data_IF_026673035884
#
_entry.id   IF_026673035884
#
_cell.length_a   1.000
_cell.length_b   1.000
_cell.length_c   1.000
_cell.angle_alpha   90.00
_cell.angle_beta   90.00
_cell.angle_gamma   90.00
#
_symmetry.space_group_name_H-M   'P 1'
#
loop_
_entity.id
_entity.type
_entity.pdbx_description
1 polymer ?
#
# COMPACT_ATOMS: atom_id res chain seq x y z
N UNK A 1 -14.68 -0.76 15.65
CA UNK A 1 -13.21 -1.06 15.73
C UNK A 1 -12.51 0.27 15.87
N UNK A 2 -11.77 -0.32 16.96
CA UNK A 2 -10.75 1.12 17.10
C UNK A 2 -9.40 1.56 16.18
N UNK A 3 -9.03 2.23 15.53
CA UNK A 3 -8.05 2.28 14.57
C UNK A 3 -7.17 3.51 15.73
N UNK A 4 -6.12 2.32 15.77
CA UNK A 4 -5.18 3.10 16.76
C UNK A 4 -3.95 3.35 15.90
N UNK A 5 -3.69 4.90 16.11
CA UNK A 5 -2.67 5.34 15.45
C UNK A 5 -1.14 5.09 15.55
N UNK A 6 -0.54 4.99 15.13
CA UNK A 6 1.01 4.32 16.19
C UNK A 6 1.79 5.06 15.25
N UNK A 7 3.08 6.07 16.03
CA UNK A 7 3.86 6.17 15.95
C UNK A 7 5.57 5.76 15.56
N UNK A 8 6.45 5.81 14.38
CA UNK A 8 7.40 5.07 14.68
C UNK A 8 8.68 5.33 13.87
N UNK A 9 9.65 5.37 14.24
CA UNK A 9 10.71 6.01 13.33
C UNK A 9 10.97 4.85 12.27
N UNK A 10 11.45 5.39 11.14
CA UNK A 10 11.82 5.04 10.11
C UNK A 10 13.33 5.70 9.70
N UNK A 11 14.38 4.97 9.14
CA UNK A 11 15.48 5.84 8.62
C UNK A 11 15.33 5.67 7.06
N UNK A 12 15.40 6.80 6.36
CA UNK A 12 15.33 7.49 5.08
C UNK A 12 16.50 7.92 4.27
N UNK A 13 16.96 7.51 3.24
CA UNK A 13 18.02 8.20 2.56
C UNK A 13 19.06 8.84 3.61
N UNK A 14 18.99 7.86 4.60
CA UNK A 14 20.17 8.27 5.55
C UNK A 14 19.98 9.47 6.85
N UNK A 15 18.19 9.49 7.05
CA UNK A 15 17.61 10.73 8.14
C UNK A 15 16.70 9.81 9.09
N UNK A 16 16.36 9.84 10.14
CA UNK A 16 14.82 9.70 10.79
C UNK A 16 14.14 10.15 10.39
N UNK A 17 13.16 9.87 10.07
CA UNK A 17 11.77 10.49 9.92
C UNK A 17 10.72 9.37 10.40
N UNK A 18 9.83 9.97 10.99
CA UNK A 18 8.83 9.61 11.87
C UNK A 18 7.20 9.43 11.15
N UNK A 19 6.94 8.15 11.08
CA UNK A 19 5.63 7.87 10.95
C UNK A 19 4.61 7.79 11.47
N UNK A 20 3.25 8.37 11.25
CA UNK A 20 2.08 7.59 11.90
C UNK A 20 0.97 6.82 10.93
N UNK A 21 0.91 5.37 11.44
CA UNK A 21 -0.31 4.72 10.73
C UNK A 21 -0.95 4.48 11.59
N UNK A 22 -2.11 3.94 11.21
CA UNK A 22 -3.03 3.33 12.05
C UNK A 22 -2.34 1.33 11.83
N UNK A 23 -2.49 0.80 13.15
CA UNK A 23 -1.83 -0.18 13.70
C UNK A 23 -2.03 -1.29 12.24
N UNK A 24 -3.46 -1.40 11.86
CA UNK A 24 -3.64 -2.31 10.73
C UNK A 24 -2.52 -2.20 9.30
N UNK A 25 -2.66 -0.80 8.86
CA UNK A 25 -1.58 -0.47 7.69
C UNK A 25 -0.08 -0.82 7.98
N UNK A 26 0.41 -0.43 9.41
CA UNK A 26 1.85 -1.04 9.77
C UNK A 26 1.89 -2.87 9.58
N UNK A 27 0.65 -3.56 10.09
CA UNK A 27 0.65 -4.84 9.74
C UNK A 27 0.56 -5.43 8.02
N UNK A 28 -0.27 -4.42 6.93
CA UNK A 28 -0.24 -4.65 5.99
C UNK A 28 1.28 -4.59 5.23
N UNK A 29 1.73 -3.26 5.95
CA UNK A 29 3.39 -3.42 5.37
C UNK A 29 4.39 -4.55 5.63
N UNK A 30 3.97 -4.64 6.61
CA UNK A 30 4.46 -6.07 7.28
C UNK A 30 4.67 -7.35 6.35
N UNK A 31 3.37 -8.24 6.13
CA UNK A 31 2.68 -8.78 5.38
C UNK A 31 3.03 -8.77 3.93
N UNK A 32 3.37 -7.23 3.62
CA UNK A 32 3.77 -7.05 1.90
C UNK A 32 5.03 -7.53 1.72
N UNK A 33 6.18 -6.99 3.24
CA UNK A 33 7.30 -6.84 2.80
C UNK A 33 7.94 -8.35 3.44
N UNK A 34 7.60 -9.30 4.44
CA UNK A 34 7.32 -10.70 3.55
C UNK A 34 7.18 -11.53 3.05
N UNK A 35 6.02 -11.57 2.12
CA UNK A 35 5.98 -12.13 0.92
C UNK A 35 6.98 -11.37 -0.23
N UNK A 36 7.28 -10.45 -0.52
CA UNK A 36 8.59 -9.35 -1.25
C UNK A 36 9.57 -10.41 -0.95
N UNK A 37 9.99 -10.82 0.46
CA UNK A 37 11.23 -10.72 0.85
C UNK A 37 12.14 -9.68 1.12
N UNK A 38 11.02 -8.39 1.66
CA UNK A 38 12.37 -7.31 2.18
C UNK A 38 12.04 -6.79 3.51
N UNK A 39 13.12 -5.91 3.75
CA UNK A 39 12.47 -5.19 4.78
C UNK A 39 11.31 -4.43 4.91
N UNK A 40 10.78 -4.08 5.70
CA UNK A 40 9.99 -2.92 6.20
C UNK A 40 10.68 -1.50 6.04
N UNK A 41 11.60 -1.18 6.44
CA UNK A 41 12.57 0.27 6.20
C UNK A 41 12.80 0.37 4.27
N UNK A 42 13.23 -1.20 3.92
CA UNK A 42 13.20 -1.06 2.21
C UNK A 42 11.88 -0.83 1.41
N UNK A 43 10.82 -1.36 1.81
CA UNK A 43 9.63 -1.05 1.17
C UNK A 43 9.26 0.19 1.78
N UNK A 44 9.20 0.89 2.84
CA UNK A 44 8.66 2.07 2.60
C UNK A 44 9.99 3.25 1.65
N UNK A 45 11.34 2.75 2.28
CA UNK A 45 11.81 3.40 1.08
C UNK A 45 11.76 3.62 -0.60
N UNK A 46 10.87 2.79 -0.92
CA UNK A 46 10.85 2.24 -2.41
C UNK A 46 9.00 3.66 -2.21
N UNK A 47 8.62 3.08 -1.76
CA UNK A 47 7.13 3.54 -1.66
C UNK A 47 7.64 5.49 -1.41
N UNK A 48 8.68 5.94 -0.86
CA UNK A 48 9.34 7.04 -0.71
C UNK A 48 9.85 8.10 -1.92
N UNK A 49 10.23 6.75 -2.46
CA UNK A 49 10.77 7.35 -4.17
C UNK A 49 10.12 7.27 -4.96
N UNK A 50 9.47 6.34 -5.02
CA UNK A 50 7.79 6.53 -6.08
C UNK A 50 6.61 6.92 -5.86
N UNK A 51 6.08 7.93 -4.62
CA UNK A 51 5.44 8.61 -4.66
C UNK A 51 5.43 9.74 -5.32
N UNK A 52 4.36 9.63 -5.70
CA UNK A 52 3.40 11.59 -6.38
C UNK A 52 3.34 12.42 -5.56
N UNK A 53 2.72 11.89 -4.61
CA UNK A 53 1.93 12.97 -3.36
C UNK A 53 3.56 13.41 -1.91
N UNK A 54 3.25 14.50 -1.50
CA UNK A 54 4.25 14.72 -0.34
C UNK A 54 4.22 14.17 1.37
N UNK A 55 3.16 13.44 1.31
CA UNK A 55 3.08 13.24 2.80
C UNK A 55 3.22 11.49 2.63
N UNK A 56 3.86 10.54 3.14
CA UNK A 56 4.44 9.52 3.21
C UNK A 56 3.69 8.32 4.14
N UNK A 57 3.09 9.33 4.91
CA UNK A 57 1.65 8.31 5.57
C UNK A 57 0.65 7.74 4.69
N UNK A 58 0.33 9.01 3.85
CA UNK A 58 -0.75 8.62 2.90
C UNK A 58 0.04 7.79 1.79
N UNK A 59 0.52 7.86 1.21
CA UNK A 59 1.07 7.22 0.34
C UNK A 59 1.40 5.56 0.68
N UNK A 60 1.84 5.37 2.03
CA UNK A 60 2.01 3.93 2.48
C UNK A 60 0.34 3.45 2.43
N UNK A 61 -0.69 4.20 2.97
CA UNK A 61 -1.76 4.22 3.12
C UNK A 61 -2.69 3.24 1.28
N UNK A 62 -2.44 4.26 0.86
CA UNK A 62 -3.02 3.89 -0.53
C UNK A 62 -1.94 2.59 -1.38
N UNK A 63 -0.81 2.28 -1.27
CA UNK A 63 -0.12 1.21 -1.40
C UNK A 63 -0.53 0.08 -0.71
N UNK A 64 -0.52 0.14 0.54
CA UNK A 64 -1.14 -1.06 0.92
C UNK A 64 -2.11 -1.54 0.62
N UNK A 65 -3.22 -0.36 0.29
CA UNK A 65 -4.37 -0.50 -0.30
C UNK A 65 -4.60 -1.17 -1.03
N UNK A 66 -4.00 -0.61 -2.17
CA UNK A 66 -3.48 -1.17 -3.65
C UNK A 66 -3.06 -2.70 -3.91
N UNK A 67 -2.10 -2.63 -3.31
CA UNK A 67 -1.61 -4.47 -2.79
C UNK A 67 -2.60 -5.11 -2.70
N UNK A 68 -3.34 -4.97 -1.45
CA UNK A 68 -4.72 -5.95 -1.52
C UNK A 68 -5.72 -6.08 -2.61
N UNK A 69 -5.69 -4.94 -2.89
CA UNK A 69 -7.23 -4.72 -4.20
C UNK A 69 -6.41 -5.43 -5.36
N UNK A 70 -5.31 -5.60 -5.87
CA UNK A 70 -5.20 -6.08 -6.80
C UNK A 70 -4.25 -7.65 -7.04
N UNK A 71 -3.64 -8.16 -5.44
CA UNK A 71 -4.06 -9.19 -4.96
C UNK A 71 -5.18 -10.10 -5.16
N UNK A 72 -6.48 -9.16 -4.59
CA UNK A 72 -7.57 -9.87 -4.41
C UNK A 72 -8.21 -10.02 -6.27
N UNK A 73 -7.65 -9.03 -7.19
CA UNK A 73 -8.40 -9.01 -8.27
C UNK A 73 -7.85 -9.95 -9.14
N UNK A 74 -6.57 -10.69 -8.71
CA UNK A 74 -5.69 -11.78 -9.39
C UNK A 74 -6.07 -12.95 -8.79
N UNK A 75 -7.00 -13.29 -7.63
CA UNK A 75 -7.31 -14.29 -7.04
C UNK A 75 -8.88 -14.51 -7.62
N UNK A 76 -9.95 -13.65 -7.88
CA UNK A 76 -10.92 -13.10 -8.85
C UNK A 76 -11.12 -13.58 -9.92
N UNK A 77 -9.72 -13.55 -10.83
CA UNK A 77 -9.57 -13.85 -12.29
C UNK A 77 -9.60 -15.18 -12.16
N UNK A 78 -10.73 -16.15 -12.71
CA UNK A 78 -10.24 -17.99 -13.48
C UNK A 78 -10.12 -16.91 -14.85
N UNK A 79 -8.92 -17.86 -15.43
CA UNK A 79 -9.30 -17.12 -16.84
C UNK A 79 -10.54 -16.80 -17.58
N UNK A 80 -10.87 -15.50 -17.65
CA UNK A 80 -12.50 -15.59 -18.46
C UNK A 80 -13.30 -14.41 -17.84
N UNK A 81 -13.09 -14.14 -16.86
CA UNK A 81 -14.53 -13.14 -16.16
C UNK A 81 -13.27 -11.74 -15.64
N UNK A 82 -14.02 -11.02 -16.11
CA UNK A 82 -13.63 -9.38 -16.17
C UNK A 82 -14.29 -8.68 -14.49
N UNK A 83 -12.87 -7.72 -13.92
CA UNK A 83 -13.18 -7.07 -12.29
C UNK A 83 -14.73 -6.03 -12.44
N UNK A 84 -15.51 -6.45 -11.59
CA UNK A 84 -16.74 -5.87 -11.17
C UNK A 84 -16.70 -4.23 -10.57
N UNK A 85 -15.37 -3.90 -10.45
CA UNK A 85 -14.87 -2.58 -10.32
C UNK A 85 -14.45 -1.82 -11.69
N UNK A 86 -14.52 -2.43 -12.60
CA UNK A 86 -14.37 -2.15 -14.02
C UNK A 86 -14.94 -0.34 -14.33
N UNK A 87 -15.04 0.11 -14.53
CA UNK A 87 -15.46 1.83 -14.98
C UNK A 87 -16.62 1.20 -16.15
N UNK A 88 -17.79 1.03 -16.10
CA UNK A 88 -18.35 0.84 -17.03
C UNK A 88 -17.97 2.01 -18.53
N UNK A 89 -17.30 1.41 -19.32
CA UNK A 89 -16.91 2.40 -20.53
C UNK A 89 -18.07 2.53 -20.75
N UNK A 90 -18.86 4.07 -20.26
CA UNK A 90 -20.05 4.42 -20.57
C UNK A 90 -19.61 5.62 -21.63
N UNK A 91 -19.86 5.91 -23.18
CA UNK A 91 -19.47 7.25 -23.86
C UNK A 91 -18.49 6.80 -24.87
N UNK A 92 -18.58 7.29 -26.17
CA UNK A 92 -19.32 7.72 -27.04
C UNK A 92 -19.31 7.08 -28.21
N UNK A 93 -20.45 7.05 -29.17
CA UNK A 93 -21.15 6.81 -30.42
C UNK A 93 -20.28 7.96 -31.28
#
# INVERSE_FOLDING_TARGET
MKSVIIKRSIVLNGHKTSVSLENEFWEGLRQIADAQKFKVSALVQKIDRERTNRNLSSAIRIFVFNHFRERLANERAPAGTAPVWAPVATFAR
#
